data_IF_089297300997
#
_entry.id   IF_089297300997
#
_cell.length_a   1.000
_cell.length_b   1.000
_cell.length_c   1.000
_cell.angle_alpha   90.00
_cell.angle_beta   90.00
_cell.angle_gamma   90.00
#
_symmetry.space_group_name_H-M   'P 1'
#
loop_
_entity.id
_entity.type
_entity.pdbx_description
1 polymer ?
#
# COMPACT_ATOMS: atom_id res chain seq x y z
N UNK A 1 7.48 -4.28 5.90
CA UNK A 1 7.71 -4.48 4.83
C UNK A 1 7.19 -4.14 3.68
N UNK A 2 7.38 -3.47 2.59
CA UNK A 2 5.86 -3.03 1.28
C UNK A 2 6.92 -2.76 0.06
N UNK A 3 6.01 -2.89 -1.22
CA UNK A 3 6.13 -3.85 -2.43
C UNK A 3 5.03 -2.36 -2.86
N UNK A 4 5.55 -2.18 -4.43
CA UNK A 4 4.67 -1.35 -5.65
C UNK A 4 4.36 -2.24 -6.44
N UNK A 5 2.86 -2.05 -7.27
CA UNK A 5 2.58 -2.79 -8.51
C UNK A 5 1.94 -1.73 -8.98
N UNK A 6 2.62 -1.55 -10.34
CA UNK A 6 2.09 -0.50 -11.38
C UNK A 6 0.74 -0.57 -12.02
N UNK A 7 -0.26 0.09 -11.95
CA UNK A 7 -1.47 -0.01 -12.26
C UNK A 7 -1.26 0.81 -13.62
N UNK A 8 -1.03 -0.25 -14.79
CA UNK A 8 -1.24 0.51 -16.42
C UNK A 8 -0.54 1.66 -15.99
N UNK A 9 -0.78 2.20 -17.81
CA UNK A 9 -0.17 3.38 -18.29
C UNK A 9 -0.12 4.95 -17.89
N UNK A 10 -0.56 4.55 -16.52
CA UNK A 10 -0.93 6.12 -16.10
C UNK A 10 0.28 6.55 -14.75
N UNK A 11 1.21 5.40 -14.78
CA UNK A 11 2.04 6.44 -14.09
C UNK A 11 1.96 6.32 -12.21
N UNK A 12 0.79 5.69 -12.06
CA UNK A 12 0.65 5.16 -10.65
C UNK A 12 0.47 3.98 -10.09
N UNK A 13 1.27 3.40 -8.95
CA UNK A 13 1.60 2.49 -8.26
C UNK A 13 0.57 2.64 -7.30
N UNK A 14 0.25 1.20 -7.36
CA UNK A 14 -0.46 0.84 -6.10
C UNK A 14 0.78 0.27 -5.18
N UNK A 15 0.59 1.02 -3.69
CA UNK A 15 1.61 0.58 -2.62
C UNK A 15 0.91 -0.27 -1.62
N UNK A 16 1.39 -1.78 -1.31
CA UNK A 16 1.27 -2.51 -0.11
C UNK A 16 1.79 -2.42 1.29
N UNK A 17 1.58 -2.51 1.87
CA UNK A 17 2.26 -2.32 3.28
C UNK A 17 1.76 -3.04 4.29
N UNK A 18 3.07 -4.50 4.87
CA UNK A 18 2.36 -5.74 5.46
C UNK A 18 3.25 -5.34 6.74
N UNK A 19 2.07 -5.41 7.66
CA UNK A 19 1.97 -5.91 9.01
C UNK A 19 2.89 -7.23 9.72
N UNK A 20 3.66 -8.12 8.54
CA UNK A 20 4.27 -9.86 9.32
C UNK A 20 5.24 -9.22 9.05
N UNK A 21 5.95 -9.65 9.85
CA UNK A 21 7.43 -9.78 9.83
C UNK A 21 7.93 -11.60 9.05
N UNK A 22 9.01 -11.91 8.25
CA UNK A 22 9.24 -12.56 7.49
C UNK A 22 8.25 -12.84 6.17
N UNK A 23 7.47 -11.93 5.40
CA UNK A 23 6.51 -12.28 4.51
C UNK A 23 7.53 -12.03 3.69
N UNK A 24 7.68 -13.26 2.36
CA UNK A 24 7.85 -12.82 1.16
C UNK A 24 7.35 -11.96 0.38
N UNK A 25 7.61 -10.96 0.70
CA UNK A 25 6.85 -9.50 -0.28
C UNK A 25 7.04 -9.73 -1.48
N UNK A 26 8.51 -9.92 -2.22
CA UNK A 26 9.36 -9.94 -3.67
C UNK A 26 8.04 -10.87 -4.40
N UNK A 27 7.78 -12.31 -3.20
CA UNK A 27 7.00 -13.64 -4.57
C UNK A 27 6.17 -13.22 -4.30
N UNK A 28 5.32 -12.70 -3.45
CA UNK A 28 4.14 -12.48 -2.70
C UNK A 28 3.34 -10.99 -2.85
N UNK A 29 3.28 -10.11 -3.55
CA UNK A 29 3.43 -8.85 -3.32
C UNK A 29 1.94 -8.72 -3.84
N UNK A 30 0.57 -7.63 -3.65
CA UNK A 30 -0.61 -7.84 -3.42
C UNK A 30 -1.27 -8.62 -3.10
N UNK A 31 -0.72 -9.96 -2.48
CA UNK A 31 -1.56 -10.83 -1.25
C UNK A 31 -1.27 -11.21 -0.06
N UNK A 32 -2.41 -11.38 0.81
CA UNK A 32 -2.12 -11.52 2.30
C UNK A 32 -1.32 -12.62 2.38
N UNK A 33 -0.22 -12.26 3.74
CA UNK A 33 -0.04 -13.85 4.77
C UNK A 33 -1.14 -14.48 5.11
N UNK A 34 -1.44 -16.45 4.96
CA UNK A 34 -2.39 -16.92 5.67
C UNK A 34 -2.11 -17.28 7.21
N UNK A 35 -1.52 -15.38 7.96
CA UNK A 35 -1.67 -15.75 9.07
C UNK A 35 -2.64 -14.86 9.56
N UNK A 36 -3.07 -15.33 10.54
CA UNK A 36 -4.36 -14.47 11.59
C UNK A 36 -4.12 -13.46 12.43
N UNK A 37 -4.87 -12.26 11.36
CA UNK A 37 -4.39 -10.79 12.37
C UNK A 37 -3.05 -10.44 11.15
N UNK A 38 -2.91 -10.93 10.47
CA UNK A 38 -2.20 -10.29 9.23
C UNK A 38 -2.85 -9.20 8.70
N UNK A 39 -2.51 -7.74 8.84
CA UNK A 39 -2.87 -6.99 7.75
C UNK A 39 -1.81 -5.93 6.83
N UNK A 40 -2.28 -5.97 5.44
CA UNK A 40 -1.84 -5.03 4.63
C UNK A 40 -2.86 -4.31 4.18
N UNK A 41 -2.04 -2.78 4.07
CA UNK A 41 -2.51 -1.67 4.13
C UNK A 41 -2.35 -1.32 2.49
N UNK A 42 -2.83 -1.10 1.50
CA UNK A 42 -2.91 -0.35 0.67
C UNK A 42 -3.27 0.82 -0.21
N UNK A 43 -2.61 1.94 -0.96
CA UNK A 43 -2.38 3.05 -1.13
C UNK A 43 -2.21 3.30 -2.84
N UNK A 44 -2.40 4.31 -3.21
CA UNK A 44 -2.11 4.57 -4.93
C UNK A 44 -1.61 5.84 -4.92
N UNK A 45 -0.31 6.10 -5.40
CA UNK A 45 0.29 6.98 -5.16
C UNK A 45 1.22 7.53 -7.15
N UNK A 46 0.96 8.40 -7.68
CA UNK A 46 2.07 8.78 -8.41
C UNK A 46 3.20 7.91 -8.42
N UNK A 47 4.03 7.44 -9.45
CA UNK A 47 5.02 6.54 -9.13
C UNK A 47 6.28 7.66 -9.60
N UNK A 48 6.62 8.71 -9.15
CA UNK A 48 7.60 9.39 -9.62
C UNK A 48 8.21 10.07 -7.83
N UNK A 49 9.39 9.99 -8.26
CA UNK A 49 10.39 11.09 -7.27
C UNK A 49 10.32 12.04 -7.07
N UNK A 50 9.87 11.79 -5.84
CA UNK A 50 8.85 13.36 -4.76
C UNK A 50 7.36 13.35 -5.00
N UNK A 51 7.06 12.63 -5.51
CA UNK A 51 5.68 12.60 -5.42
C UNK A 51 5.01 12.49 -3.92
N UNK A 52 4.02 13.22 -3.70
CA UNK A 52 3.44 13.12 -2.37
C UNK A 52 2.22 12.68 -2.69
N UNK A 53 0.93 11.91 -2.04
CA UNK A 53 -0.41 11.80 -1.66
C UNK A 53 -0.30 11.79 -0.30
N UNK A 54 -2.07 12.61 -0.49
CA UNK A 54 -2.45 12.95 1.14
C UNK A 54 -3.59 11.36 1.35
N UNK A 55 -3.28 10.76 2.66
CA UNK A 55 -4.06 10.07 3.08
C UNK A 55 -5.39 10.56 3.01
N UNK A 56 -6.36 11.39 3.49
CA UNK A 56 -6.74 12.21 3.43
C UNK A 56 -7.64 12.58 1.94
N UNK A 57 -7.17 12.81 1.06
CA UNK A 57 -7.47 12.90 -0.35
C UNK A 57 -7.98 11.22 -1.24
N UNK A 58 -7.48 10.36 -0.37
CA UNK A 58 -8.23 8.68 -0.87
C UNK A 58 -9.39 8.78 -0.78
N UNK A 59 -10.51 8.58 -1.40
CA UNK A 59 -11.60 8.39 -1.70
C UNK A 59 -12.26 7.13 -2.19
N UNK A 60 -13.53 6.40 -1.61
CA UNK A 60 -13.95 5.07 -2.20
C UNK A 60 -14.97 5.61 -2.93
N UNK A 61 -14.25 4.84 -4.48
CA UNK A 61 -15.58 4.80 -5.55
C UNK A 61 -16.33 3.39 -5.51
N UNK A 62 -17.01 3.55 -5.75
CA UNK A 62 -17.70 1.85 -6.19
C UNK A 62 -17.63 1.21 -6.78
N UNK A 63 -17.01 2.04 -7.81
CA UNK A 63 -16.57 1.23 -9.05
C UNK A 63 -15.19 1.27 -9.71
N UNK A 64 -14.55 1.70 -8.73
CA UNK A 64 -12.97 1.77 -8.77
C UNK A 64 -12.24 1.24 -7.88
N UNK A 65 -12.94 1.24 -6.80
CA UNK A 65 -12.62 0.28 -5.59
C UNK A 65 -12.26 2.07 -4.63
N UNK A 66 -11.70 1.52 -3.31
CA UNK A 66 -10.86 2.54 -2.56
C UNK A 66 -9.45 2.72 -3.16
N UNK A 67 -9.00 4.52 -3.26
CA UNK A 67 -7.71 4.74 -3.40
C UNK A 67 -6.87 4.38 -1.95
N UNK A 68 -7.21 3.98 -1.29
CA UNK A 68 -7.04 3.34 0.13
C UNK A 68 -7.57 2.44 0.65
N UNK A 69 -6.59 1.96 1.11
CA UNK A 69 -7.84 0.28 2.50
C UNK A 69 -6.52 -0.23 3.47
N UNK A 70 -7.04 -0.73 4.07
CA UNK A 70 -6.35 -2.14 5.35
C UNK A 70 -7.65 -3.37 4.75
N UNK A 71 -6.62 -4.32 4.29
CA UNK A 71 -7.23 -5.11 4.76
C UNK A 71 -6.86 -6.86 5.78
N UNK A 72 -7.47 -7.41 6.19
CA UNK A 72 -6.78 -7.66 7.42
C UNK A 72 -7.28 -9.29 7.12
N UNK A 73 -6.77 -11.07 7.25
CA UNK A 73 -6.92 -12.11 7.52
C UNK A 73 -7.47 -12.37 8.58
N UNK A 74 -8.57 -12.88 8.46
CA UNK A 74 -8.94 -13.36 9.62
C UNK A 74 -9.02 -15.15 9.54
N UNK A 75 -7.93 -15.33 9.23
CA UNK A 75 -7.92 -17.06 8.76
C UNK A 75 -8.72 -17.51 7.57
N UNK A 76 -9.69 -18.10 7.62
CA UNK A 76 -10.70 -18.67 6.17
C UNK A 76 -11.33 -17.90 5.81
N UNK A 77 -11.68 -16.27 6.26
CA UNK A 77 -11.79 -15.27 5.98
C UNK A 77 -10.84 -13.90 5.29
N UNK A 78 -11.23 -13.63 4.62
CA UNK A 78 -10.46 -12.10 3.80
C UNK A 78 -11.55 -11.31 3.61
N UNK A 79 -11.50 -10.35 4.01
CA UNK A 79 -12.54 -9.13 4.19
C UNK A 79 -12.74 -8.24 2.97
N UNK A 80 -13.68 -8.06 2.39
CA UNK A 80 -13.85 -7.42 1.06
C UNK A 80 -14.24 -6.30 1.32
N UNK A 81 -13.70 -4.88 0.85
CA UNK A 81 -13.33 -3.86 0.30
C UNK A 81 -14.48 -2.85 1.18
N UNK A 82 -15.94 -3.52 1.77
CA UNK A 82 -16.88 -2.33 2.22
C UNK A 82 -16.55 -1.97 3.52
N UNK A 83 -16.12 -2.84 4.22
CA UNK A 83 -16.02 -2.63 6.53
C UNK A 83 -14.83 -1.56 6.17
N UNK A 84 -14.11 -2.00 5.88
CA UNK A 84 -12.63 -0.78 6.20
C UNK A 84 -13.03 0.52 5.80
N UNK A 85 -13.60 0.99 5.12
CA UNK A 85 -13.97 2.32 5.25
C UNK A 85 -14.89 3.05 5.88
N UNK A 86 -15.57 2.29 6.34
CA UNK A 86 -16.32 3.33 8.09
C UNK A 86 -15.44 3.70 8.88
N UNK A 87 -14.54 2.96 9.28
CA UNK A 87 -13.46 3.05 10.43
C UNK A 87 -12.09 3.54 10.01
N UNK A 88 -11.46 3.14 9.11
CA UNK A 88 -10.14 3.94 8.33
C UNK A 88 -10.57 5.35 7.52
N UNK A 89 -9.93 5.99 8.44
CA UNK A 89 -10.30 7.23 8.21
C UNK A 89 -8.64 7.85 8.01
N UNK A 90 -7.16 7.26 7.12
CA UNK A 90 -6.11 7.58 7.59
C UNK A 90 -6.27 8.82 7.39
N UNK A 91 -5.10 9.27 8.48
CA UNK A 91 -4.36 11.07 7.93
C UNK A 91 -2.89 11.38 7.89
N UNK A 92 -2.25 12.23 7.20
CA UNK A 92 -0.97 12.27 6.86
C UNK A 92 -0.47 11.96 5.58
N UNK A 93 0.26 11.71 4.91
CA UNK A 93 1.21 11.36 3.65
C UNK A 93 1.85 10.35 3.54
N UNK A 94 2.15 9.72 2.25
CA UNK A 94 3.22 9.33 1.23
C UNK A 94 3.76 9.93 0.51
N UNK A 95 5.38 9.83 0.76
CA UNK A 95 6.00 10.38 -0.56
C UNK A 95 6.74 8.99 -1.11
N UNK A 96 6.90 9.45 -2.35
CA UNK A 96 7.87 8.38 -3.04
C UNK A 96 9.12 9.07 -3.23
N UNK A 97 10.21 8.63 -2.26
CA UNK A 97 11.51 8.90 -1.97
C UNK A 97 12.25 8.57 -3.52
N UNK A 98 12.20 7.77 -4.19
CA UNK A 98 13.06 6.54 -4.98
C UNK A 98 11.96 6.28 -5.65
N UNK A 99 11.67 6.53 -6.96
CA UNK A 99 10.85 5.57 -7.54
C UNK A 99 12.20 4.53 -8.78
N UNK A 100 11.62 3.40 -9.01
CA UNK A 100 12.39 2.83 -9.67
C UNK A 100 12.20 2.05 -10.36
N UNK A 101 12.06 2.04 -11.78
CA UNK A 101 11.23 1.06 -12.84
C UNK A 101 11.42 -0.52 -13.58
N UNK A 102 12.10 -1.34 -12.96
CA UNK A 102 12.85 -2.48 -13.27
C UNK A 102 12.54 -3.25 -11.81
N UNK A 103 11.65 -4.60 -12.35
CA UNK A 103 11.48 -5.64 -11.47
C UNK A 103 12.49 -5.93 -11.16
N UNK A 104 12.47 -5.91 -9.49
CA UNK A 104 14.01 -6.67 -8.71
C UNK A 104 14.93 -4.67 -8.05
N UNK A 105 14.46 -3.51 -8.79
CA UNK A 105 14.74 -2.82 -7.47
C UNK A 105 14.46 -2.49 -6.87
N UNK A 106 15.30 -1.70 -5.88
CA UNK A 106 14.76 -0.91 -4.43
C UNK A 106 14.29 0.55 -5.00
N UNK A 107 12.86 0.39 -4.79
CA UNK A 107 12.29 2.16 -4.53
C UNK A 107 12.66 2.26 -3.09
N UNK A 108 12.01 3.48 -2.86
CA UNK A 108 11.86 3.99 -1.11
C UNK A 108 10.30 5.20 -1.67
N UNK A 109 9.80 4.41 0.05
CA UNK A 109 8.87 5.58 0.08
C UNK A 109 8.94 5.74 1.77
N UNK A 110 8.69 7.34 2.01
CA UNK A 110 8.16 7.67 3.75
C UNK A 110 6.56 7.75 3.48
N UNK A 111 6.69 6.80 4.65
CA UNK A 111 4.92 7.08 5.25
C UNK A 111 4.99 7.99 6.52
N UNK A 112 3.90 8.34 6.42
CA UNK A 112 3.74 9.37 8.14
C UNK A 112 1.77 9.13 7.82
N UNK A 113 1.67 8.29 8.87
CA UNK A 113 -0.20 7.66 8.62
C UNK A 113 -0.21 7.44 10.29
N UNK A 114 -1.60 8.06 10.46
CA UNK A 114 -2.29 8.38 11.45
C UNK A 114 -3.98 7.62 11.62
N UNK A 115 -3.97 6.60 11.85
CA UNK A 115 -5.41 6.11 12.00
C UNK A 115 -6.00 5.68 13.10
N UNK A 116 -6.94 6.84 14.04
CA UNK A 116 -7.23 6.80 15.70
C UNK A 116 -5.94 6.96 16.33
N UNK A 117 -5.73 6.14 17.04
CA UNK A 117 -4.31 5.83 18.17
C UNK A 117 -3.54 5.30 17.31
N UNK A 118 -3.04 4.86 16.24
CA UNK A 118 -2.29 3.80 15.18
C UNK A 118 -1.71 4.79 14.80
N UNK A 119 -0.41 4.20 14.56
CA UNK A 119 0.19 5.57 13.87
C UNK A 119 1.70 4.56 13.29
N UNK A 120 1.98 4.96 12.14
CA UNK A 120 2.83 4.40 11.17
C UNK A 120 3.62 5.41 10.55
N UNK A 121 4.76 5.65 11.00
CA UNK A 121 5.85 6.88 10.24
C UNK A 121 7.13 5.76 10.11
N UNK A 122 7.74 6.45 9.12
CA UNK A 122 8.65 5.70 8.67
C UNK A 122 9.42 5.92 7.48
N UNK A 123 10.59 5.56 6.97
CA UNK A 123 10.56 5.20 5.49
C UNK A 123 11.08 3.60 5.42
N UNK A 124 10.56 3.22 3.67
CA UNK A 124 10.38 1.49 3.91
C UNK A 124 10.91 1.65 2.52
N UNK A 125 11.67 0.68 2.23
CA UNK A 125 12.06 0.01 1.11
C UNK A 125 10.98 -0.89 0.40
N UNK A 126 10.88 -0.16 -1.05
CA UNK A 126 9.94 -0.80 -2.05
C UNK A 126 10.22 -1.44 -2.98
N UNK A 127 9.44 -2.99 -2.88
CA UNK A 127 9.65 -3.39 -4.37
C UNK A 127 8.69 -2.93 -5.32
N UNK A 128 9.47 -3.34 -6.66
CA UNK A 128 8.84 -3.04 -7.35
C UNK A 128 8.64 -4.67 -8.58
N UNK A 129 7.64 -4.63 -8.62
CA UNK A 129 6.94 -6.50 -8.82
C UNK A 129 7.13 -6.23 -10.54
N UNK A 130 6.49 -5.17 -11.16
CA UNK A 130 6.02 -4.79 -12.51
C UNK A 130 6.92 -3.68 -13.28
N UNK A 131 7.18 -3.92 -14.01
CA UNK A 131 7.34 -2.56 -15.21
C UNK A 131 6.46 -1.78 -15.19
N UNK A 132 6.99 -0.42 -15.25
CA UNK A 132 6.28 0.54 -15.34
C UNK A 132 6.56 1.35 -17.03
N UNK A 133 5.30 0.77 -17.96
CA UNK A 133 5.24 1.44 -19.19
C UNK A 133 4.72 2.82 -19.55
#
# INVERSE_FOLDING_TARGET
>A
MACAVGTGSSGVAAVYVYDQEDFDVAGSCGFLPTVAGARQLSFRVEWKTGAKASFASYTFDAKKGAESEVIEFLGDKRYDRKWANRDFKPTGSVELLKAVNRAGDRGRVRISMANGDEKLAGEIDVYSTSDFY
#
